data_IF_471648659964
#
_entry.id   IF_471648659964
#
_cell.length_a   1.000
_cell.length_b   1.000
_cell.length_c   1.000
_cell.angle_alpha   90.00
_cell.angle_beta   90.00
_cell.angle_gamma   90.00
#
_symmetry.space_group_name_H-M   'P 1'
#
loop_
_entity.id
_entity.type
_entity.pdbx_description
1 polymer ?
2 non-polymer ?
3 non-polymer ?
4 non-polymer ?
5 water ?
#
# COMPACT_ATOMS: atom_id res chain seq x y z
N UNK A 3 -22.38 17.23 3.81
CA UNK A 3 -21.01 17.79 3.51
C UNK A 3 -19.95 17.05 4.38
N UNK A 4 -20.44 16.42 5.43
CA UNK A 4 -19.64 15.63 6.34
C UNK A 4 -19.20 14.33 5.67
N UNK A 5 -17.90 14.17 5.43
CA UNK A 5 -17.47 12.93 4.79
C UNK A 5 -16.36 12.23 5.55
N UNK A 6 -16.44 10.90 5.58
CA UNK A 6 -15.42 10.10 6.27
C UNK A 6 -14.90 8.93 5.43
N UNK A 7 -13.59 8.75 5.38
CA UNK A 7 -13.06 7.59 4.73
C UNK A 7 -12.06 6.81 5.54
N UNK A 8 -12.56 5.81 6.26
CA UNK A 8 -11.66 4.96 7.03
C UNK A 8 -11.29 3.68 6.30
N UNK A 9 -10.01 3.51 5.99
CA UNK A 9 -9.61 2.32 5.25
C UNK A 9 -8.30 1.70 5.73
N UNK A 10 -8.18 0.36 5.66
CA UNK A 10 -6.89 -0.26 5.96
C UNK A 10 -5.91 0.11 4.88
N UNK A 11 -4.62 -0.06 5.12
CA UNK A 11 -3.67 0.24 4.07
C UNK A 11 -3.56 -0.99 3.13
N UNK A 12 -2.86 -0.87 1.98
CA UNK A 12 -2.81 -1.94 0.94
C UNK A 12 -1.49 -2.72 0.81
N UNK A 13 -1.52 -4.04 1.07
CA UNK A 13 -0.37 -4.97 0.87
C UNK A 13 0.85 -4.81 1.79
N UNK A 14 1.89 -5.61 1.54
CA UNK A 14 3.25 -5.42 2.12
C UNK A 14 3.41 -5.20 3.67
N UNK A 15 2.56 -5.84 4.48
CA UNK A 15 2.82 -5.87 5.93
C UNK A 15 3.25 -7.27 6.37
N UNK A 16 4.47 -7.37 6.90
CA UNK A 16 5.08 -8.64 7.18
C UNK A 16 5.15 -9.03 8.66
N UNK A 17 4.65 -10.22 9.01
CA UNK A 17 4.70 -10.71 10.37
C UNK A 17 6.09 -10.53 10.95
N UNK A 18 6.18 -10.29 12.25
CA UNK A 18 7.50 -10.12 12.90
C UNK A 18 7.62 -8.78 13.61
N UNK A 19 8.83 -8.44 14.04
CA UNK A 19 9.10 -7.15 14.65
C UNK A 19 9.22 -6.07 13.60
N UNK A 20 8.34 -5.10 13.65
CA UNK A 20 8.32 -4.05 12.61
C UNK A 20 9.57 -3.22 12.71
N UNK A 21 10.24 -2.98 11.60
CA UNK A 21 11.48 -2.22 11.70
C UNK A 21 11.26 -0.71 11.77
N UNK A 22 10.00 -0.27 11.66
CA UNK A 22 9.62 1.16 11.63
C UNK A 22 8.15 1.36 11.99
N UNK A 23 7.70 2.59 12.14
CA UNK A 23 6.30 2.82 12.45
C UNK A 23 5.54 2.42 11.21
N UNK A 24 4.41 1.71 11.37
CA UNK A 24 3.76 1.18 10.22
C UNK A 24 2.30 1.53 10.26
N UNK A 25 1.84 2.16 9.19
CA UNK A 25 0.46 2.52 9.10
C UNK A 25 -0.41 1.28 8.98
N UNK A 26 -1.40 1.15 9.84
CA UNK A 26 -2.39 0.11 9.67
C UNK A 26 -3.66 0.64 9.01
N UNK A 27 -4.06 1.85 9.36
CA UNK A 27 -5.30 2.39 8.82
C UNK A 27 -5.17 3.84 8.47
N UNK A 28 -6.07 4.30 7.61
CA UNK A 28 -6.05 5.67 7.23
C UNK A 28 -7.47 6.19 7.33
N UNK A 29 -7.53 7.47 7.67
CA UNK A 29 -8.77 8.10 7.98
C UNK A 29 -8.77 9.44 7.31
N UNK A 30 -9.78 9.69 6.48
CA UNK A 30 -9.94 11.02 5.92
C UNK A 30 -11.31 11.53 6.22
N UNK A 31 -11.34 12.75 6.75
CA UNK A 31 -12.59 13.36 7.20
C UNK A 31 -12.58 14.84 6.94
N UNK A 32 -13.77 15.40 6.69
CA UNK A 32 -13.84 16.82 6.41
C UNK A 32 -15.25 17.39 6.46
N UNK A 33 -15.33 18.71 6.62
CA UNK A 33 -16.59 19.46 6.52
C UNK A 33 -16.38 20.91 6.16
N UNK A 34 -17.22 21.37 5.23
CA UNK A 34 -17.23 22.77 4.84
C UNK A 34 -18.02 23.58 5.87
N UNK A 35 -19.12 23.00 6.35
CA UNK A 35 -19.98 23.61 7.38
C UNK A 35 -19.24 23.82 8.72
N UNK A 36 -19.79 24.68 9.63
CA UNK A 36 -19.03 25.01 10.86
C UNK A 36 -18.91 23.85 11.87
N UNK A 37 -17.68 23.59 12.29
CA UNK A 37 -17.40 22.50 13.23
C UNK A 37 -16.28 22.85 14.21
N UNK A 38 -16.28 22.13 15.33
CA UNK A 38 -15.31 22.31 16.37
C UNK A 38 -14.09 21.42 16.23
N UNK A 39 -14.32 20.14 16.02
CA UNK A 39 -13.20 19.23 15.90
C UNK A 39 -13.72 17.84 15.70
N UNK A 40 -12.85 16.86 15.90
CA UNK A 40 -13.11 15.50 15.49
C UNK A 40 -12.63 14.58 16.54
N UNK A 41 -13.42 13.56 16.82
CA UNK A 41 -12.84 12.43 17.54
C UNK A 41 -13.04 11.15 16.76
N UNK A 42 -12.23 10.18 17.15
CA UNK A 42 -12.40 8.82 16.78
C UNK A 42 -12.50 8.06 18.08
N UNK A 43 -13.65 7.46 18.33
CA UNK A 43 -13.75 6.56 19.46
C UNK A 43 -13.53 5.12 19.02
N UNK A 44 -12.52 4.46 19.58
CA UNK A 44 -12.24 3.07 19.38
C UNK A 44 -13.31 2.27 20.10
N UNK A 45 -14.19 1.59 19.37
CA UNK A 45 -15.32 0.87 20.00
C UNK A 45 -15.12 -0.62 20.26
N UNK A 46 -16.09 -1.21 20.90
CA UNK A 46 -16.02 -2.63 21.11
C UNK A 46 -14.67 -3.09 21.58
N UNK A 47 -14.14 -4.06 20.85
CA UNK A 47 -12.93 -4.73 21.24
C UNK A 47 -11.72 -3.84 20.98
N UNK A 48 -11.91 -2.77 20.21
CA UNK A 48 -10.88 -1.78 19.97
C UNK A 48 -10.85 -0.73 21.10
N UNK A 49 -11.76 -0.84 22.07
CA UNK A 49 -11.78 0.11 23.16
C UNK A 49 -10.37 0.19 23.76
N UNK A 50 -9.93 1.38 24.10
CA UNK A 50 -8.58 1.61 24.55
C UNK A 50 -7.61 1.98 23.43
N UNK A 51 -8.09 2.05 22.18
CA UNK A 51 -7.20 2.20 21.00
C UNK A 51 -6.41 0.98 20.54
N UNK A 52 -7.12 -0.10 20.26
CA UNK A 52 -6.47 -1.27 19.80
C UNK A 52 -7.02 -1.87 18.51
N UNK A 53 -6.17 -2.68 17.90
CA UNK A 53 -6.46 -3.54 16.78
C UNK A 53 -6.58 -4.96 17.40
N UNK A 54 -7.36 -5.85 16.79
CA UNK A 54 -7.61 -7.17 17.41
C UNK A 54 -7.45 -8.33 16.41
N UNK A 55 -6.50 -9.24 16.71
CA UNK A 55 -6.31 -10.48 15.96
C UNK A 55 -7.49 -11.41 16.18
N UNK A 56 -7.97 -12.10 15.14
CA UNK A 56 -9.17 -12.97 15.28
C UNK A 56 -8.98 -13.97 16.40
N UNK A 57 -7.74 -14.27 16.65
CA UNK A 57 -7.36 -15.11 17.77
C UNK A 57 -7.68 -14.45 19.12
N UNK A 58 -7.53 -13.12 19.19
CA UNK A 58 -7.76 -12.40 20.44
C UNK A 58 -6.65 -11.52 21.01
N UNK A 59 -5.49 -11.49 20.32
CA UNK A 59 -4.40 -10.59 20.65
C UNK A 59 -4.74 -9.17 20.25
N UNK A 60 -4.42 -8.25 21.15
CA UNK A 60 -4.58 -6.81 20.96
C UNK A 60 -3.30 -6.13 20.52
N UNK A 61 -3.38 -5.25 19.52
CA UNK A 61 -2.21 -4.43 19.22
C UNK A 61 -2.52 -2.95 19.33
N UNK A 62 -1.59 -2.24 19.99
CA UNK A 62 -1.73 -0.82 20.25
C UNK A 62 -1.57 0.00 18.99
N UNK A 63 -2.51 0.90 18.75
CA UNK A 63 -2.48 1.81 17.62
C UNK A 63 -2.20 3.25 18.08
N UNK A 64 -1.60 4.07 17.21
CA UNK A 64 -1.38 5.48 17.53
C UNK A 64 -1.87 6.35 16.42
N UNK A 65 -2.20 7.59 16.75
CA UNK A 65 -2.65 8.46 15.72
C UNK A 65 -1.60 9.49 15.47
N UNK A 66 -1.33 9.67 14.21
CA UNK A 66 -0.32 10.60 13.77
C UNK A 66 -0.78 12.04 14.03
N UNK A 67 -2.04 12.37 13.73
CA UNK A 67 -2.56 13.75 13.84
C UNK A 67 -3.31 14.03 15.12
N UNK A 68 -4.14 13.09 15.55
CA UNK A 68 -4.88 13.32 16.77
C UNK A 68 -4.11 12.92 18.03
N UNK A 69 -4.57 13.42 19.18
CA UNK A 69 -4.06 13.02 20.49
C UNK A 69 -5.05 12.11 21.21
N UNK A 70 -4.52 11.35 22.13
CA UNK A 70 -5.25 10.33 22.77
C UNK A 70 -5.66 10.77 24.16
N UNK A 71 -6.95 10.65 24.45
CA UNK A 71 -7.40 10.83 25.82
C UNK A 71 -7.97 9.53 26.34
N UNK A 72 -7.18 8.85 27.14
CA UNK A 72 -7.55 7.54 27.72
C UNK A 72 -8.84 7.62 28.51
N UNK A 73 -8.93 8.57 29.43
CA UNK A 73 -10.12 8.76 30.25
C UNK A 73 -11.39 8.82 29.41
N UNK A 74 -11.37 9.58 28.30
CA UNK A 74 -12.54 9.73 27.45
C UNK A 74 -12.64 8.68 26.37
N UNK A 75 -11.63 7.83 26.33
CA UNK A 75 -11.47 6.83 25.29
C UNK A 75 -11.60 7.34 23.82
N UNK A 76 -10.83 8.36 23.45
CA UNK A 76 -10.86 8.82 22.07
C UNK A 76 -9.60 9.53 21.65
N UNK A 77 -9.44 9.65 20.34
CA UNK A 77 -8.46 10.54 19.76
C UNK A 77 -9.23 11.74 19.37
N UNK A 78 -8.71 12.92 19.67
CA UNK A 78 -9.34 14.11 19.11
C UNK A 78 -8.28 15.03 18.52
N UNK A 79 -8.72 15.86 17.60
CA UNK A 79 -8.01 17.08 17.26
C UNK A 79 -9.08 18.15 17.15
N UNK A 80 -8.76 19.35 17.63
CA UNK A 80 -9.67 20.48 17.42
C UNK A 80 -9.31 21.16 16.16
N UNK A 81 -10.29 21.30 15.28
CA UNK A 81 -10.06 21.92 13.98
C UNK A 81 -11.36 22.53 13.52
N UNK A 82 -11.28 23.75 13.02
CA UNK A 82 -12.44 24.45 12.54
C UNK A 82 -12.42 24.57 11.01
N UNK A 83 -11.24 24.33 10.41
CA UNK A 83 -10.96 24.47 8.96
C UNK A 83 -11.90 23.69 8.03
N UNK A 84 -12.20 24.23 6.81
CA UNK A 84 -13.04 23.41 5.92
C UNK A 84 -12.18 22.51 5.04
N UNK A 85 -10.87 22.52 5.31
CA UNK A 85 -9.89 21.69 4.62
C UNK A 85 -9.89 20.25 5.11
N UNK A 86 -9.50 19.33 4.23
CA UNK A 86 -9.54 17.89 4.51
C UNK A 86 -8.48 17.44 5.50
N UNK A 87 -8.89 16.59 6.44
CA UNK A 87 -7.98 16.02 7.42
C UNK A 87 -7.58 14.61 7.06
N UNK A 88 -6.28 14.41 6.96
CA UNK A 88 -5.75 13.15 6.51
C UNK A 88 -4.92 12.56 7.63
N UNK A 89 -5.51 11.66 8.39
CA UNK A 89 -4.79 11.01 9.47
C UNK A 89 -4.64 9.55 9.18
N UNK A 90 -3.68 8.93 9.85
CA UNK A 90 -3.67 7.50 9.89
C UNK A 90 -3.19 7.01 11.25
N UNK A 91 -3.54 5.75 11.50
CA UNK A 91 -3.26 5.05 12.71
C UNK A 91 -2.20 4.08 12.38
N UNK A 92 -1.26 3.93 13.29
CA UNK A 92 -0.09 3.14 12.97
C UNK A 92 0.42 2.43 14.19
N UNK A 93 1.25 1.42 14.01
CA UNK A 93 1.88 0.78 15.18
C UNK A 93 3.29 1.23 15.27
N UNK A 94 3.90 1.14 16.43
CA UNK A 94 5.22 1.72 16.61
C UNK A 94 6.29 0.73 16.23
N UNK A 95 7.40 1.24 15.73
CA UNK A 95 8.51 0.35 15.45
C UNK A 95 8.74 -0.56 16.66
N UNK A 96 9.06 -1.81 16.41
CA UNK A 96 9.34 -2.78 17.47
C UNK A 96 8.10 -3.60 17.83
N UNK A 97 6.95 -3.18 17.35
CA UNK A 97 5.75 -3.96 17.55
C UNK A 97 5.86 -5.26 16.78
N UNK A 98 5.51 -6.33 17.46
CA UNK A 98 5.58 -7.64 16.87
C UNK A 98 4.21 -7.93 16.27
N UNK A 99 4.13 -8.13 14.97
CA UNK A 99 2.89 -8.53 14.35
C UNK A 99 2.90 -10.03 14.04
N UNK A 100 1.71 -10.60 14.00
CA UNK A 100 1.51 -12.02 13.73
C UNK A 100 0.82 -12.15 12.37
N UNK A 101 1.15 -13.22 11.64
CA UNK A 101 0.66 -13.34 10.29
C UNK A 101 -0.81 -13.72 10.33
N UNK A 102 -1.64 -12.73 10.52
CA UNK A 102 -3.06 -12.97 10.73
C UNK A 102 -3.83 -11.73 10.34
N UNK A 103 -5.13 -11.75 10.59
CA UNK A 103 -5.98 -10.59 10.35
C UNK A 103 -6.25 -9.87 11.67
N UNK A 104 -6.25 -8.54 11.60
CA UNK A 104 -6.53 -7.68 12.77
C UNK A 104 -7.70 -6.75 12.51
N UNK A 105 -8.70 -6.78 13.37
CA UNK A 105 -9.86 -5.89 13.17
C UNK A 105 -9.63 -4.58 13.92
N UNK A 106 -10.16 -3.50 13.36
CA UNK A 106 -10.39 -2.29 14.14
C UNK A 106 -11.81 -1.78 13.94
N UNK A 107 -12.51 -1.55 15.04
CA UNK A 107 -13.79 -0.84 15.01
C UNK A 107 -13.72 0.46 15.80
N UNK A 108 -14.49 1.45 15.38
CA UNK A 108 -14.72 2.60 16.25
C UNK A 108 -15.74 3.51 15.63
N UNK A 109 -15.89 4.68 16.22
CA UNK A 109 -16.78 5.71 15.72
C UNK A 109 -16.07 7.06 15.57
N UNK A 110 -16.25 7.68 14.41
CA UNK A 110 -15.75 9.03 14.14
C UNK A 110 -16.88 10.06 14.37
N UNK A 111 -16.69 10.98 15.32
CA UNK A 111 -17.63 12.09 15.55
C UNK A 111 -17.07 13.46 15.25
N UNK A 112 -17.81 14.24 14.47
CA UNK A 112 -17.57 15.68 14.34
C UNK A 112 -18.25 16.38 15.51
N UNK A 113 -17.70 17.51 15.98
CA UNK A 113 -18.35 18.24 17.07
C UNK A 113 -18.34 19.71 16.91
N UNK A 114 -19.19 20.38 17.69
CA UNK A 114 -19.20 21.84 17.80
C UNK A 114 -18.97 22.34 19.21
N UNK A 115 -18.50 23.58 19.29
CA UNK A 115 -18.33 24.29 20.54
C UNK A 115 -19.29 25.44 20.56
N UNK A 116 -20.30 25.36 21.43
CA UNK A 116 -20.98 26.59 21.80
C UNK A 116 -20.67 26.95 23.23
N UNK A 117 -19.74 27.93 23.37
CA UNK A 117 -19.31 28.39 24.68
C UNK A 117 -18.52 27.26 25.41
N UNK A 118 -19.14 26.71 26.45
CA UNK A 118 -18.53 25.77 27.39
C UNK A 118 -18.38 24.36 26.84
N UNK A 119 -19.28 23.96 25.93
CA UNK A 119 -19.32 22.55 25.51
C UNK A 119 -19.34 22.16 24.04
N UNK A 120 -18.93 20.90 23.86
CA UNK A 120 -19.01 20.17 22.61
C UNK A 120 -20.37 19.49 22.48
N UNK A 121 -20.96 19.58 21.30
CA UNK A 121 -21.94 18.56 20.90
C UNK A 121 -21.62 17.92 19.56
N UNK A 122 -22.00 16.64 19.48
CA UNK A 122 -21.93 15.87 18.24
C UNK A 122 -22.91 16.37 17.21
N UNK A 123 -22.40 16.93 16.12
CA UNK A 123 -23.27 17.28 15.03
C UNK A 123 -23.33 16.22 13.92
N UNK A 124 -22.29 15.38 13.83
CA UNK A 124 -22.22 14.29 12.82
C UNK A 124 -21.45 13.11 13.30
N UNK A 125 -21.81 11.92 12.84
CA UNK A 125 -21.02 10.75 13.19
C UNK A 125 -21.07 9.68 12.14
N UNK A 126 -20.05 8.81 12.15
CA UNK A 126 -19.94 7.64 11.27
C UNK A 126 -19.25 6.54 12.05
N UNK A 127 -19.90 5.39 12.12
CA UNK A 127 -19.20 4.19 12.58
C UNK A 127 -18.24 3.74 11.50
N UNK A 128 -17.03 3.37 11.91
CA UNK A 128 -16.01 2.89 10.98
C UNK A 128 -15.39 1.58 11.46
N UNK A 129 -14.98 0.76 10.50
CA UNK A 129 -14.23 -0.45 10.83
C UNK A 129 -13.21 -0.73 9.77
N UNK A 130 -12.41 -1.76 10.03
CA UNK A 130 -11.49 -2.25 9.03
C UNK A 130 -10.67 -3.39 9.52
N UNK A 131 -10.32 -4.26 8.57
CA UNK A 131 -9.45 -5.37 8.84
C UNK A 131 -8.17 -5.19 8.08
N UNK A 132 -7.05 -5.62 8.67
CA UNK A 132 -5.76 -5.60 7.99
C UNK A 132 -5.09 -6.99 8.08
N UNK A 133 -4.70 -7.56 6.95
CA UNK A 133 -4.11 -8.88 6.94
C UNK A 133 -2.60 -8.78 6.76
N UNK A 134 -1.90 -9.43 7.68
CA UNK A 134 -0.45 -9.43 7.78
C UNK A 134 0.09 -10.75 7.27
N UNK A 135 0.97 -10.67 6.29
CA UNK A 135 1.48 -11.84 5.60
C UNK A 135 2.69 -12.37 6.27
N UNK A 136 2.89 -13.68 6.18
CA UNK A 136 4.18 -14.25 6.54
C UNK A 136 5.10 -14.10 5.33
N UNK A 137 6.39 -13.90 5.55
CA UNK A 137 7.33 -13.90 4.39
C UNK A 137 7.61 -15.34 4.03
N UNK A 138 8.88 -15.70 3.91
CA UNK A 138 9.25 -17.09 3.77
C UNK A 138 8.88 -17.85 5.02
N UNK A 139 8.40 -19.10 4.88
CA UNK A 139 8.24 -19.96 6.08
C UNK A 139 9.65 -20.33 6.45
N UNK A 140 9.91 -20.71 7.70
CA UNK A 140 11.28 -21.11 8.10
C UNK A 140 11.15 -22.37 8.86
N UNK A 141 11.79 -23.41 8.36
CA UNK A 141 11.64 -24.75 8.86
C UNK A 141 12.98 -25.21 9.40
N UNK A 142 12.99 -25.67 10.65
CA UNK A 142 14.28 -26.03 11.27
C UNK A 142 14.44 -27.52 11.63
N UNK A 143 13.53 -28.36 11.15
CA UNK A 143 13.63 -29.80 11.33
C UNK A 143 13.20 -30.23 12.72
N UNK B 2 -9.49 2.77 -26.82
CA UNK B 2 -11.00 2.79 -26.91
C UNK B 2 -11.49 1.95 -25.77
N UNK B 3 -10.93 0.74 -25.67
CA UNK B 3 -11.23 -0.09 -24.54
C UNK B 3 -9.88 -0.57 -23.94
N UNK B 4 -8.81 -0.36 -24.68
CA UNK B 4 -7.47 -0.63 -24.19
C UNK B 4 -7.11 0.29 -23.02
N UNK B 5 -6.46 -0.27 -21.99
CA UNK B 5 -5.99 0.51 -20.84
C UNK B 5 -4.88 -0.19 -20.08
N UNK B 6 -3.96 0.62 -19.58
CA UNK B 6 -2.80 0.13 -18.88
C UNK B 6 -2.61 0.94 -17.62
N UNK B 7 -2.53 0.25 -16.48
CA UNK B 7 -2.34 0.91 -15.22
C UNK B 7 -1.09 0.41 -14.51
N UNK B 8 -0.06 1.23 -14.53
CA UNK B 8 1.20 0.90 -13.92
C UNK B 8 1.45 1.87 -12.79
N UNK B 9 1.56 1.36 -11.58
CA UNK B 9 1.67 2.24 -10.42
C UNK B 9 2.64 1.62 -9.43
N UNK B 10 3.34 2.45 -8.63
CA UNK B 10 4.17 1.77 -7.65
C UNK B 10 3.38 1.28 -6.47
N UNK B 11 4.04 0.55 -5.57
CA UNK B 11 3.38 0.06 -4.37
C UNK B 11 3.28 1.11 -3.28
N UNK B 12 2.13 1.12 -2.61
CA UNK B 12 1.63 2.27 -1.81
C UNK B 12 2.53 2.89 -0.71
N UNK B 13 3.37 2.07 -0.04
CA UNK B 13 4.31 2.56 0.98
C UNK B 13 4.91 1.41 1.77
N UNK B 14 5.28 1.63 3.05
CA UNK B 14 5.69 0.53 3.96
C UNK B 14 6.61 -0.50 3.30
N UNK B 15 7.61 -0.02 2.59
CA UNK B 15 8.72 -0.87 2.21
C UNK B 15 9.91 -0.39 2.97
N UNK B 16 10.54 -1.30 3.70
CA UNK B 16 11.70 -1.00 4.54
C UNK B 16 13.01 -1.59 4.07
N UNK B 17 14.11 -0.88 4.30
CA UNK B 17 15.38 -1.21 3.79
C UNK B 17 15.91 -2.47 4.45
N UNK B 18 16.93 -3.10 3.86
CA UNK B 18 17.50 -4.34 4.40
C UNK B 18 16.94 -5.50 3.62
N UNK B 19 17.19 -6.71 4.11
CA UNK B 19 16.71 -7.95 3.47
C UNK B 19 15.21 -8.05 3.51
N UNK B 20 14.57 -8.30 2.38
CA UNK B 20 13.13 -8.42 2.43
C UNK B 20 12.75 -9.70 3.12
N UNK B 21 11.72 -9.63 3.94
CA UNK B 21 11.35 -10.81 4.72
C UNK B 21 10.70 -11.86 3.80
N UNK B 22 10.37 -11.42 2.59
CA UNK B 22 9.47 -12.14 1.69
C UNK B 22 9.48 -11.60 0.28
N UNK B 23 8.46 -11.89 -0.51
CA UNK B 23 8.44 -11.43 -1.89
C UNK B 23 7.62 -10.20 -1.85
N UNK B 24 8.18 -9.12 -2.36
CA UNK B 24 7.67 -7.81 -2.07
C UNK B 24 7.38 -7.14 -3.38
N UNK B 25 6.10 -6.94 -3.65
CA UNK B 25 5.62 -6.19 -4.82
C UNK B 25 6.18 -4.79 -4.87
N UNK B 26 7.00 -4.46 -5.84
CA UNK B 26 7.35 -3.03 -6.01
C UNK B 26 6.41 -2.26 -6.96
N UNK B 27 5.90 -2.90 -8.02
CA UNK B 27 5.00 -2.20 -8.97
C UNK B 27 3.83 -3.03 -9.33
N UNK B 28 2.69 -2.38 -9.57
CA UNK B 28 1.53 -3.11 -10.09
C UNK B 28 1.26 -2.70 -11.52
N UNK B 29 0.72 -3.64 -12.29
CA UNK B 29 0.46 -3.37 -13.70
C UNK B 29 -0.86 -3.94 -14.07
N UNK B 30 -1.75 -3.11 -14.55
CA UNK B 30 -3.08 -3.57 -14.87
C UNK B 30 -3.41 -3.24 -16.29
N UNK B 31 -3.46 -4.29 -17.12
CA UNK B 31 -3.69 -4.13 -18.54
C UNK B 31 -4.93 -4.89 -19.01
N UNK B 32 -5.62 -4.31 -19.98
CA UNK B 32 -6.86 -4.86 -20.45
C UNK B 32 -7.29 -4.28 -21.78
N UNK B 33 -7.85 -5.14 -22.61
CA UNK B 33 -8.59 -4.76 -23.81
C UNK B 33 -9.74 -5.74 -23.96
N UNK B 34 -10.92 -5.22 -24.29
CA UNK B 34 -12.09 -6.06 -24.59
C UNK B 34 -12.00 -6.55 -26.04
N UNK B 35 -11.35 -5.77 -26.92
CA UNK B 35 -11.19 -6.12 -28.34
C UNK B 35 -10.29 -7.32 -28.52
N UNK B 36 -10.43 -8.00 -29.67
CA UNK B 36 -9.52 -9.09 -30.04
C UNK B 36 -8.07 -8.69 -30.05
N UNK B 37 -7.27 -9.50 -29.37
CA UNK B 37 -5.86 -9.29 -29.21
C UNK B 37 -5.19 -10.62 -28.88
N UNK B 38 -3.88 -10.68 -29.10
CA UNK B 38 -3.13 -11.91 -28.83
C UNK B 38 -2.50 -12.00 -27.44
N UNK B 39 -1.70 -11.01 -27.10
CA UNK B 39 -1.01 -10.99 -25.80
C UNK B 39 -0.37 -9.66 -25.45
N UNK B 40 0.35 -9.63 -24.35
CA UNK B 40 1.01 -8.42 -23.83
C UNK B 40 2.47 -8.62 -23.62
N UNK B 41 3.26 -7.60 -23.91
CA UNK B 41 4.61 -7.64 -23.42
C UNK B 41 4.88 -6.35 -22.73
N UNK B 42 5.80 -6.41 -21.76
CA UNK B 42 6.32 -5.26 -21.10
C UNK B 42 7.81 -5.23 -21.35
N UNK B 43 8.29 -4.16 -21.97
CA UNK B 43 9.71 -4.05 -22.31
C UNK B 43 10.33 -3.02 -21.41
N UNK B 44 11.33 -3.44 -20.63
CA UNK B 44 12.14 -2.62 -19.72
C UNK B 44 13.18 -1.80 -20.44
N UNK B 45 12.78 -0.61 -20.85
CA UNK B 45 13.65 0.44 -21.42
C UNK B 45 14.58 1.19 -20.45
N UNK B 46 15.49 1.94 -21.04
CA UNK B 46 16.39 2.79 -20.28
C UNK B 46 17.31 1.88 -19.53
N UNK B 47 17.77 2.31 -18.37
CA UNK B 47 18.65 1.47 -17.58
C UNK B 47 17.84 0.37 -16.90
N UNK B 48 16.52 0.36 -17.11
CA UNK B 48 15.73 -0.81 -16.66
C UNK B 48 15.93 -2.07 -17.54
N UNK B 49 16.78 -1.96 -18.56
CA UNK B 49 17.00 -3.06 -19.53
C UNK B 49 17.49 -4.29 -18.78
N UNK B 50 16.93 -5.45 -19.13
CA UNK B 50 17.23 -6.69 -18.42
C UNK B 50 16.18 -6.95 -17.34
N UNK B 51 15.30 -5.97 -17.14
CA UNK B 51 14.32 -5.99 -16.05
C UNK B 51 14.84 -5.55 -14.72
N UNK B 52 15.17 -4.26 -14.58
CA UNK B 52 15.72 -3.78 -13.32
C UNK B 52 15.09 -2.50 -12.77
N UNK B 53 15.15 -2.37 -11.46
CA UNK B 53 14.88 -1.09 -10.77
C UNK B 53 16.20 -0.49 -10.53
N UNK B 54 16.25 0.82 -10.72
CA UNK B 54 17.49 1.53 -10.48
C UNK B 54 17.31 2.75 -9.51
N UNK B 55 18.22 2.90 -8.55
CA UNK B 55 18.29 4.08 -7.65
C UNK B 55 19.25 5.07 -8.28
N UNK B 56 19.23 6.34 -7.85
CA UNK B 56 20.27 7.24 -8.37
C UNK B 56 21.73 6.83 -7.97
N UNK B 57 21.89 6.13 -6.86
CA UNK B 57 23.22 5.61 -6.52
C UNK B 57 23.62 4.61 -7.56
N UNK B 58 22.68 4.36 -8.48
CA UNK B 58 22.68 3.20 -9.38
C UNK B 58 23.05 1.83 -8.84
N UNK B 59 22.48 1.37 -7.72
CA UNK B 59 22.42 -0.09 -7.60
C UNK B 59 21.24 -0.61 -8.45
N UNK B 60 21.40 -1.84 -8.91
CA UNK B 60 20.40 -2.52 -9.72
C UNK B 60 19.65 -3.57 -8.89
N UNK B 61 18.32 -3.53 -8.88
CA UNK B 61 17.58 -4.64 -8.24
C UNK B 61 16.69 -5.23 -9.31
N UNK B 62 16.87 -6.53 -9.52
CA UNK B 62 16.13 -7.22 -10.49
C UNK B 62 14.67 -7.35 -10.09
N UNK B 63 13.75 -7.16 -11.04
CA UNK B 63 12.30 -7.40 -10.83
C UNK B 63 11.84 -8.70 -11.46
N UNK B 64 10.66 -9.20 -11.09
CA UNK B 64 10.13 -10.43 -11.67
C UNK B 64 8.67 -10.24 -11.80
N UNK B 65 8.07 -10.90 -12.77
CA UNK B 65 6.66 -10.73 -12.94
C UNK B 65 5.89 -11.92 -12.36
N UNK B 66 4.83 -11.65 -11.70
CA UNK B 66 4.01 -12.69 -11.18
C UNK B 66 3.35 -13.46 -12.32
N UNK B 67 2.82 -12.74 -13.31
CA UNK B 67 2.08 -13.39 -14.42
C UNK B 67 2.93 -13.67 -15.66
N UNK B 68 3.77 -12.73 -16.04
CA UNK B 68 4.39 -12.86 -17.34
C UNK B 68 5.66 -13.65 -17.20
N UNK B 69 6.14 -14.25 -18.28
CA UNK B 69 7.47 -14.88 -18.33
C UNK B 69 8.48 -13.95 -18.96
N UNK B 70 9.73 -14.21 -18.63
CA UNK B 70 10.81 -13.33 -18.98
C UNK B 70 11.63 -13.95 -20.06
N UNK B 71 11.88 -13.21 -21.13
CA UNK B 71 12.58 -13.76 -22.24
C UNK B 71 13.78 -12.83 -22.38
N UNK B 72 14.88 -13.23 -21.81
CA UNK B 72 16.03 -12.30 -21.81
C UNK B 72 16.39 -11.83 -23.20
N UNK B 73 16.55 -12.75 -24.15
CA UNK B 73 17.05 -12.41 -25.48
C UNK B 73 16.17 -11.35 -26.19
N UNK B 74 14.87 -11.33 -25.89
CA UNK B 74 14.02 -10.28 -26.41
C UNK B 74 13.89 -9.10 -25.47
N UNK B 75 14.52 -9.20 -24.30
CA UNK B 75 14.35 -8.18 -23.26
C UNK B 75 12.90 -7.88 -22.93
N UNK B 76 12.11 -8.88 -22.52
CA UNK B 76 10.78 -8.59 -22.13
C UNK B 76 10.01 -9.70 -21.35
N UNK B 77 9.00 -9.27 -20.62
CA UNK B 77 8.04 -10.17 -20.03
C UNK B 77 6.92 -10.16 -20.96
N UNK B 78 6.31 -11.34 -21.20
CA UNK B 78 5.10 -11.41 -22.05
C UNK B 78 4.21 -12.42 -21.44
N UNK B 79 2.91 -12.33 -21.73
CA UNK B 79 2.03 -13.50 -21.74
C UNK B 79 1.07 -13.38 -22.87
N UNK B 80 0.80 -14.51 -23.54
CA UNK B 80 -0.16 -14.54 -24.61
C UNK B 80 -1.48 -14.73 -23.96
N UNK B 81 -2.27 -13.69 -23.89
CA UNK B 81 -3.60 -13.84 -23.35
C UNK B 81 -4.67 -13.25 -24.27
N UNK B 82 -5.53 -14.10 -24.81
CA UNK B 82 -6.58 -13.70 -25.71
C UNK B 82 -7.86 -13.13 -25.02
N UNK B 83 -7.86 -12.97 -23.69
CA UNK B 83 -9.11 -12.69 -22.92
C UNK B 83 -9.48 -11.20 -22.67
N UNK B 84 -10.79 -10.88 -22.62
CA UNK B 84 -11.22 -9.50 -22.38
C UNK B 84 -11.14 -9.06 -20.92
N UNK B 85 -11.28 -10.03 -20.01
CA UNK B 85 -11.03 -9.82 -18.58
C UNK B 85 -9.67 -9.15 -18.36
N UNK B 86 -9.60 -8.21 -17.41
CA UNK B 86 -8.34 -7.50 -17.11
C UNK B 86 -7.28 -8.39 -16.50
N UNK B 87 -6.02 -8.08 -16.83
CA UNK B 87 -4.85 -8.74 -16.23
C UNK B 87 -4.20 -7.84 -15.17
N UNK B 88 -4.14 -8.35 -13.94
CA UNK B 88 -3.49 -7.67 -12.82
C UNK B 88 -2.17 -8.36 -12.54
N UNK B 89 -1.08 -7.82 -13.07
CA UNK B 89 0.18 -8.43 -12.81
C UNK B 89 0.89 -7.51 -11.88
N UNK B 90 2.01 -7.99 -11.35
CA UNK B 90 2.86 -7.14 -10.56
C UNK B 90 4.31 -7.59 -10.61
N UNK B 91 5.21 -6.62 -10.48
CA UNK B 91 6.64 -6.86 -10.42
C UNK B 91 7.03 -6.83 -8.99
N UNK B 92 7.95 -7.70 -8.61
CA UNK B 92 8.25 -7.84 -7.24
C UNK B 92 9.70 -8.29 -7.07
N UNK B 93 10.20 -8.32 -5.84
CA UNK B 93 11.57 -8.75 -5.62
C UNK B 93 11.46 -9.92 -4.68
N UNK B 94 12.44 -10.80 -4.74
CA UNK B 94 12.36 -12.00 -3.98
C UNK B 94 12.89 -11.78 -2.57
N UNK B 95 12.43 -12.59 -1.65
CA UNK B 95 12.88 -12.48 -0.28
C UNK B 95 14.39 -12.57 -0.31
N UNK B 96 15.05 -11.82 0.57
CA UNK B 96 16.49 -11.88 0.80
C UNK B 96 17.19 -10.86 -0.06
N UNK B 97 16.46 -10.20 -0.97
CA UNK B 97 16.98 -9.03 -1.62
C UNK B 97 17.19 -7.89 -0.62
N UNK B 98 18.39 -7.30 -0.64
CA UNK B 98 18.74 -6.19 0.22
C UNK B 98 18.29 -4.91 -0.47
N UNK B 99 17.34 -4.18 0.10
CA UNK B 99 16.94 -2.90 -0.47
C UNK B 99 17.59 -1.81 0.35
N UNK B 100 17.92 -0.71 -0.31
CA UNK B 100 18.55 0.42 0.38
C UNK B 100 17.57 1.55 0.50
N UNK B 101 17.75 2.39 1.52
CA UNK B 101 16.68 3.28 1.87
C UNK B 101 16.65 4.43 0.99
N UNK B 102 16.21 4.24 -0.25
CA UNK B 102 16.23 5.32 -1.24
C UNK B 102 15.10 5.13 -2.25
N UNK B 103 15.09 5.94 -3.28
CA UNK B 103 14.15 5.73 -4.33
C UNK B 103 14.71 4.85 -5.43
N UNK B 104 13.97 3.79 -5.79
CA UNK B 104 14.20 3.03 -7.03
C UNK B 104 13.25 3.40 -8.18
N UNK B 105 13.81 3.48 -9.38
CA UNK B 105 13.06 3.81 -10.56
C UNK B 105 13.02 2.65 -11.55
N UNK B 106 11.88 2.55 -12.20
CA UNK B 106 11.69 1.60 -13.29
C UNK B 106 11.04 2.31 -14.50
N UNK B 107 11.44 1.92 -15.71
CA UNK B 107 10.84 2.49 -16.92
C UNK B 107 10.77 1.38 -17.93
N UNK B 108 9.64 1.36 -18.65
CA UNK B 108 9.40 0.37 -19.64
C UNK B 108 8.33 0.78 -20.61
N UNK B 109 7.93 -0.17 -21.44
CA UNK B 109 6.98 0.01 -22.50
C UNK B 109 6.09 -1.23 -22.48
N UNK B 110 4.78 -1.02 -22.59
CA UNK B 110 3.78 -2.08 -22.62
C UNK B 110 3.14 -2.10 -23.98
N UNK B 111 3.21 -3.26 -24.63
CA UNK B 111 2.70 -3.46 -25.94
C UNK B 111 1.63 -4.49 -25.92
N UNK B 112 0.49 -4.16 -26.52
CA UNK B 112 -0.51 -5.17 -26.81
C UNK B 112 -0.26 -5.61 -28.25
N UNK B 113 -0.30 -6.93 -28.47
CA UNK B 113 -0.18 -7.46 -29.83
C UNK B 113 -1.25 -8.45 -30.25
N UNK B 114 -1.38 -8.63 -31.58
CA UNK B 114 -2.17 -9.73 -32.16
C UNK B 114 -1.23 -10.59 -32.95
N UNK B 115 -1.70 -11.80 -33.30
CA UNK B 115 -0.93 -12.64 -34.26
C UNK B 115 -1.49 -12.67 -35.68
N UNK B 116 -0.80 -12.08 -36.64
CA UNK B 116 -1.17 -12.35 -38.01
C UNK B 116 -0.10 -13.32 -38.53
N UNK B 117 -0.56 -14.43 -39.12
CA UNK B 117 0.31 -15.49 -39.65
C UNK B 117 1.46 -15.93 -38.70
N UNK B 118 1.13 -16.23 -37.45
CA UNK B 118 2.09 -16.73 -36.45
C UNK B 118 3.28 -15.80 -36.17
N UNK B 119 3.09 -14.52 -36.45
CA UNK B 119 3.99 -13.45 -36.00
C UNK B 119 3.20 -12.44 -35.20
N UNK B 120 3.81 -11.90 -34.15
CA UNK B 120 3.11 -10.93 -33.32
C UNK B 120 3.27 -9.55 -33.96
N UNK B 121 2.20 -8.76 -33.85
CA UNK B 121 2.30 -7.36 -34.24
C UNK B 121 1.54 -6.45 -33.30
N UNK B 122 2.18 -5.34 -32.99
CA UNK B 122 1.65 -4.40 -32.02
C UNK B 122 0.43 -3.61 -32.49
N UNK B 123 -0.62 -3.62 -31.68
CA UNK B 123 -1.80 -2.82 -31.95
C UNK B 123 -2.13 -1.73 -30.89
N UNK B 124 -1.33 -1.71 -29.82
CA UNK B 124 -1.49 -0.73 -28.75
C UNK B 124 -0.23 -0.69 -27.95
N UNK B 125 0.07 0.44 -27.36
CA UNK B 125 1.23 0.52 -26.45
C UNK B 125 1.07 1.69 -25.47
N UNK B 126 1.81 1.65 -24.36
CA UNK B 126 1.93 2.77 -23.43
C UNK B 126 3.31 2.73 -22.83
N UNK B 127 3.98 3.87 -22.79
CA UNK B 127 5.21 3.96 -22.05
C UNK B 127 4.87 4.07 -20.56
N UNK B 128 5.71 3.47 -19.70
CA UNK B 128 5.46 3.46 -18.25
C UNK B 128 6.71 3.65 -17.41
N UNK B 129 6.51 4.33 -16.29
CA UNK B 129 7.59 4.56 -15.36
C UNK B 129 6.96 4.58 -13.99
N UNK B 130 7.83 4.45 -13.01
CA UNK B 130 7.42 4.44 -11.63
C UNK B 130 8.67 4.57 -10.79
N UNK B 131 8.52 5.24 -9.65
CA UNK B 131 9.55 5.29 -8.65
C UNK B 131 8.95 4.65 -7.40
N UNK B 132 9.81 4.13 -6.56
CA UNK B 132 9.34 3.57 -5.31
C UNK B 132 10.37 3.93 -4.21
N UNK B 133 9.91 4.38 -3.05
CA UNK B 133 10.79 4.83 -1.97
C UNK B 133 10.85 3.82 -0.86
N UNK B 134 12.05 3.35 -0.57
CA UNK B 134 12.22 2.38 0.50
C UNK B 134 12.59 3.19 1.73
N UNK B 135 11.75 3.10 2.76
CA UNK B 135 11.91 3.82 4.01
C UNK B 135 12.94 3.16 4.87
N UNK B 136 13.79 3.94 5.53
CA UNK B 136 14.76 3.31 6.44
C UNK B 136 14.11 2.80 7.71
N UNK B 137 13.23 3.61 8.32
CA UNK B 137 12.44 3.07 9.44
C UNK B 137 12.97 3.33 10.83
N UNK B 138 14.11 2.78 11.18
CA UNK B 138 14.69 3.13 12.47
C UNK B 138 16.18 3.24 12.36
N UNK B 139 16.72 4.39 12.74
CA UNK B 139 18.18 4.61 12.65
C UNK B 139 18.90 3.87 13.74
N UNK B 140 20.03 3.23 13.41
CA UNK B 140 20.82 2.58 14.47
C UNK B 140 22.16 3.25 14.57
N UNK B 141 22.43 3.87 15.70
CA UNK B 141 23.66 4.64 15.85
C UNK B 141 24.60 3.95 16.81
N UNK B 142 25.90 4.22 16.67
CA UNK B 142 26.91 3.41 17.37
C UNK B 142 28.01 4.20 18.09
N UNK B 143 28.08 3.96 19.41
CA UNK B 143 28.98 4.59 20.39
C UNK B 143 28.28 4.71 21.74
X LIG C 1 -11.14 16.34 25.14
X LIG C 1 -12.13 15.21 24.83
X LIG C 1 -12.37 15.14 23.35
X LIG C 1 -12.85 16.51 22.85
X LIG C 1 -11.75 17.52 23.18
X LIG C 1 -12.06 18.94 22.77
X LIG C 1 -11.16 16.50 26.53
X LIG C 1 -11.72 13.94 25.27
X LIG C 1 -13.35 14.16 23.26
X LIG C 1 -14.01 16.89 23.57
X LIG C 1 -11.57 17.56 24.58
X LIG C 1 -10.84 19.64 22.86
X LIG D 1 6.36 -19.10 1.84
X LIG D 1 7.51 -19.55 1.53
X LIG D 1 5.30 -19.78 1.60
X LIG E 1 7.20 -14.63 0.19
X LIG E 1 7.66 -15.95 -0.05
X LIG E 1 5.79 -14.64 0.49
X LIG F 1 3.40 -19.72 3.80
X LIG F 1 3.49 -18.56 4.26
X LIG F 1 2.80 -19.88 2.71
X LIG G 1 3.83 -16.99 0.73
X LIG G 1 4.25 -16.88 1.92
X LIG G 1 2.91 -17.86 0.45
X LIG H 1 8.21 -14.26 -27.13
X LIG H 1 8.64 -12.81 -27.29
X LIG H 1 7.58 -11.83 -26.87
X LIG H 1 6.23 -12.09 -27.55
X LIG H 1 5.94 -13.58 -27.40
X LIG H 1 4.68 -13.86 -28.15
X LIG H 1 9.23 -15.12 -27.63
X LIG H 1 9.77 -12.57 -26.50
X LIG H 1 8.10 -10.56 -27.15
X LIG H 1 6.22 -11.85 -28.96
X LIG H 1 7.02 -14.40 -27.86
X LIG H 1 4.41 -15.23 -28.12
X LIG I 1 7.43 -17.35 -11.89
X LIG I 1 8.00 -18.16 -12.73
X LIG I 1 7.87 -16.22 -11.66
X LIG I 1 6.06 -17.58 -11.27
X LIG J 1 6.94 -15.37 -14.21
X LIG J 1 7.68 -16.23 -14.78
X LIG J 1 5.75 -15.66 -13.85
X LIG J 1 7.45 -13.99 -13.98
#
# INVERSE_FOLDING_TARGET
>A
MNTFHVDFAPNTGEIFAGKQPGDVTMFTLTMGDTAPHGGWRLIPTGDSKGGYMISADGDYVGLYSYMMSWVGIDNNWYINDDSPKDIKDHLYVKAGTVLKPTTYKFTGRVEEYVFDNKQSTVINSKDVSGEVTVKQGLEHHHHHH
>B
MNTFHVDFAPNTGEIFAGKQPGDVTMFTLTMGDTAPHGGWRLIPTGDSKGGYMISADGDYVGLYSYMMSWVGIDNNWYINDDSPKDIKDHLYVKAGTVLKPTTYKFTGRVEEYVFDNKQSTVINSKDVSGEVTVKQGLEHHHHHH
>C hetero
1 GAL C1 C2 C3 C4 C5 C6 O1 O2 O3 O4 O5 O6
>D hetero
1 ACT C O OXT
>E hetero
1 TBF C O1 O
>F hetero
1 ACT C O OXT
>G hetero
1 ACT C O OXT
>H hetero
1 GAL C1 C2 C3 C4 C5 C6 O1 O2 O3 O4 O5 O6
>I hetero
1 ACT C O OXT CH3
>J hetero
1 ACT C O OXT CH3
#
